data_IF_391904871773
#
_entry.id   IF_391904871773
#
_cell.length_a   1.000
_cell.length_b   1.000
_cell.length_c   1.000
_cell.angle_alpha   90.00
_cell.angle_beta   90.00
_cell.angle_gamma   90.00
#
_symmetry.space_group_name_H-M   'P 1'
#
loop_
_entity.id
_entity.type
_entity.pdbx_description
1 polymer ?
#
# COMPACT_ATOMS: atom_id res chain seq x y z
N UNK A 1 62.42 -33.52 -1.14
CA UNK A 1 61.87 -32.59 -0.93
C UNK A 1 60.67 -31.80 -1.58
N UNK A 2 59.67 -32.44 -1.69
CA UNK A 2 58.68 -32.38 -2.79
C UNK A 2 58.11 -30.85 -2.18
N UNK A 3 57.79 -29.83 -3.24
CA UNK A 3 57.57 -28.11 -3.53
C UNK A 3 56.45 -28.66 -3.39
N UNK A 4 55.60 -27.67 -2.35
CA UNK A 4 53.87 -27.66 -1.89
C UNK A 4 52.70 -27.47 -2.79
N UNK A 5 51.79 -28.40 -3.21
CA UNK A 5 50.93 -27.68 -3.92
C UNK A 5 49.97 -26.88 -3.66
N UNK A 6 49.90 -25.95 -4.09
CA UNK A 6 48.88 -24.78 -3.81
C UNK A 6 47.24 -25.68 -4.00
N UNK A 7 46.83 -25.51 -2.79
CA UNK A 7 45.37 -25.91 -2.36
C UNK A 7 44.66 -24.90 -3.11
N UNK A 8 44.03 -25.03 -4.38
CA UNK A 8 42.94 -24.53 -5.33
C UNK A 8 41.85 -24.89 -4.61
N UNK A 9 41.14 -24.07 -3.38
CA UNK A 9 39.88 -24.75 -3.09
C UNK A 9 38.98 -24.29 -4.24
N UNK A 10 38.38 -25.24 -5.20
CA UNK A 10 37.34 -25.27 -5.91
C UNK A 10 36.11 -24.46 -5.51
N UNK A 11 36.00 -23.19 -5.61
CA UNK A 11 34.99 -22.84 -5.46
C UNK A 11 34.07 -22.99 -6.42
N UNK A 12 32.68 -23.36 -5.93
CA UNK A 12 31.77 -24.17 -7.15
C UNK A 12 31.01 -23.14 -7.97
N UNK A 13 30.64 -23.17 -8.96
CA UNK A 13 30.36 -22.25 -9.79
C UNK A 13 28.96 -21.67 -9.53
N UNK A 14 28.70 -20.64 -9.55
CA UNK A 14 27.43 -20.29 -8.69
C UNK A 14 26.10 -20.69 -9.32
N UNK A 15 25.99 -21.38 -10.53
CA UNK A 15 25.08 -22.30 -11.18
C UNK A 15 24.82 -23.54 -10.88
N UNK A 16 25.60 -23.98 -9.84
CA UNK A 16 24.89 -25.33 -9.08
C UNK A 16 24.02 -24.79 -7.86
N UNK A 17 24.09 -23.83 -7.24
CA UNK A 17 23.13 -23.58 -6.77
C UNK A 17 21.02 -23.28 -7.35
N UNK A 18 21.06 -25.09 -7.21
CA UNK A 18 19.63 -24.93 -7.24
C UNK A 18 19.02 -24.12 -6.12
N UNK A 19 18.87 -22.55 -6.62
CA UNK A 19 17.79 -21.73 -6.18
C UNK A 19 16.91 -21.62 -7.26
N UNK A 20 15.69 -22.15 -6.43
CA UNK A 20 14.24 -22.30 -6.53
C UNK A 20 13.75 -20.59 -6.75
N UNK A 21 13.41 -20.18 -7.55
CA UNK A 21 12.85 -18.95 -7.71
C UNK A 21 11.62 -18.66 -6.96
N UNK A 22 11.67 -17.27 -6.03
CA UNK A 22 9.74 -17.51 -5.60
C UNK A 22 9.72 -16.08 -5.74
N UNK A 23 8.32 -16.14 -5.80
CA UNK A 23 7.21 -15.10 -5.37
C UNK A 23 7.27 -14.87 -4.12
N UNK A 24 7.43 -13.85 -3.88
CA UNK A 24 7.50 -13.65 -2.31
C UNK A 24 6.56 -12.24 -1.91
N UNK A 25 5.50 -12.59 -1.12
CA UNK A 25 4.89 -10.90 -1.12
C UNK A 25 4.93 -10.56 0.17
N UNK A 26 5.70 -9.30 0.72
CA UNK A 26 5.60 -8.59 1.56
C UNK A 26 4.26 -7.85 1.65
N UNK A 27 3.71 -7.91 2.84
CA UNK A 27 2.55 -7.18 3.54
C UNK A 27 2.68 -6.38 4.88
N UNK A 28 2.09 -5.73 5.00
CA UNK A 28 1.56 -5.00 6.15
C UNK A 28 0.71 -3.87 6.10
N UNK A 29 -0.13 -2.81 7.25
CA UNK A 29 -0.79 -1.70 6.68
C UNK A 29 0.30 -0.40 6.15
N UNK A 30 -0.37 0.64 5.84
CA UNK A 30 0.46 1.75 5.99
C UNK A 30 1.60 1.53 6.93
N UNK A 31 2.43 2.34 6.42
CA UNK A 31 3.59 3.22 7.49
C UNK A 31 4.38 2.21 8.04
N UNK A 32 3.97 0.51 7.48
CA UNK A 32 4.83 -0.50 8.23
C UNK A 32 6.31 -0.46 7.70
N UNK A 33 7.07 0.70 6.63
CA UNK A 33 8.12 0.48 5.97
C UNK A 33 8.70 -0.59 5.12
N UNK A 34 7.42 -0.87 4.46
CA UNK A 34 7.23 -1.76 2.55
C UNK A 34 8.24 -1.44 1.59
N UNK A 35 8.45 -0.01 1.91
CA UNK A 35 9.57 0.75 0.66
C UNK A 35 10.68 0.57 1.03
N UNK A 36 10.99 0.93 2.67
CA UNK A 36 12.38 0.60 2.88
C UNK A 36 13.21 -0.50 2.74
N UNK A 37 11.82 -1.85 2.95
CA UNK A 37 12.39 -2.82 3.04
C UNK A 37 12.86 -3.17 1.37
N UNK A 38 12.03 -2.78 0.72
CA UNK A 38 11.91 -3.21 -1.03
C UNK A 38 13.17 -2.32 -1.08
N UNK A 39 13.85 -1.47 -1.11
CA UNK A 39 15.29 -0.97 -1.37
C UNK A 39 15.84 -1.21 -0.56
N UNK A 40 16.12 -1.74 0.87
CA UNK A 40 17.10 -3.08 1.10
C UNK A 40 17.49 -4.18 0.78
N UNK A 41 16.01 -4.79 0.34
CA UNK A 41 16.32 -5.85 -0.27
C UNK A 41 17.20 -5.58 -1.97
N UNK A 42 16.52 -4.76 -2.62
CA UNK A 42 17.34 -4.60 -4.06
C UNK A 42 19.07 -4.26 -3.26
N UNK A 43 19.29 -3.64 -2.39
CA UNK A 43 20.77 -3.14 -2.43
C UNK A 43 21.25 -4.40 -1.74
N UNK A 44 21.01 -5.70 -0.58
CA UNK A 44 21.50 -6.74 -1.03
C UNK A 44 21.80 -7.19 -1.67
N UNK A 45 20.55 -7.30 -2.70
CA UNK A 45 20.60 -8.50 -4.56
C UNK A 45 21.86 -7.99 -4.97
N UNK A 46 21.51 -6.33 -5.59
CA UNK A 46 22.73 -5.72 -6.50
C UNK A 46 24.08 -5.99 -5.30
N UNK A 47 24.47 -5.51 -4.56
CA UNK A 47 25.77 -5.96 -3.73
C UNK A 47 25.94 -7.46 -3.40
N UNK A 48 25.13 -8.16 -4.12
CA UNK A 48 25.43 -10.05 -4.27
C UNK A 48 25.86 -10.33 -5.57
N UNK A 49 25.84 -9.12 -6.55
CA UNK A 49 25.88 -9.40 -7.97
C UNK A 49 25.11 -9.43 -8.95
N UNK A 50 23.44 -9.14 -8.10
CA UNK A 50 22.71 -9.59 -9.20
C UNK A 50 21.69 -8.74 -9.12
N UNK A 51 21.42 -8.53 -10.79
CA UNK A 51 20.68 -7.68 -11.85
C UNK A 51 19.29 -7.33 -11.41
N UNK A 52 18.61 -6.55 -10.87
CA UNK A 52 17.16 -6.62 -11.04
C UNK A 52 16.92 -5.41 -11.07
N UNK A 53 15.02 -5.16 -11.98
CA UNK A 53 14.06 -3.93 -11.79
C UNK A 53 13.70 -3.75 -11.29
N UNK A 54 13.06 -2.50 -10.56
CA UNK A 54 12.52 -1.97 -9.81
C UNK A 54 10.96 -1.49 -10.34
N UNK A 55 9.62 -1.68 -9.91
CA UNK A 55 8.96 -1.50 -9.93
C UNK A 55 7.79 -0.55 -9.27
N UNK A 56 7.07 0.57 -10.02
CA UNK A 56 6.24 1.39 -8.99
C UNK A 56 4.89 1.54 -9.86
N UNK A 57 3.64 2.07 -8.45
CA UNK A 57 2.79 2.16 -9.11
C UNK A 57 2.08 3.53 -8.93
N UNK A 58 1.28 4.70 -9.13
CA UNK A 58 1.19 5.97 -8.44
C UNK A 58 2.11 6.26 -7.62
N UNK A 59 3.37 6.46 -7.92
CA UNK A 59 4.32 7.19 -7.16
C UNK A 59 3.51 8.81 -7.22
N UNK A 60 4.28 8.93 -5.38
CA UNK A 60 3.54 10.19 -4.88
C UNK A 60 4.33 10.95 -4.94
N UNK A 61 5.40 11.24 -5.83
CA UNK A 61 6.54 11.84 -6.54
C UNK A 61 5.94 12.11 -7.57
N UNK A 62 5.53 11.90 -8.74
CA UNK A 62 5.19 11.64 -10.27
C UNK A 62 6.52 11.71 -11.00
N UNK A 63 7.79 10.77 -10.20
CA UNK A 63 9.07 10.96 -10.85
C UNK A 63 9.50 9.52 -10.92
N UNK A 64 8.57 8.45 -10.74
CA UNK A 64 9.00 7.24 -11.13
C UNK A 64 9.88 6.35 -10.42
N UNK A 65 9.50 6.82 -8.97
CA UNK A 65 11.07 6.59 -8.07
C UNK A 65 9.82 5.76 -6.68
N UNK A 66 10.90 4.54 -6.27
CA UNK A 66 10.76 4.06 -5.02
C UNK A 66 11.20 5.02 -3.95
N UNK A 67 10.49 6.06 -3.38
CA UNK A 67 10.88 6.15 -1.61
C UNK A 67 10.41 6.18 -0.74
N UNK A 68 11.48 5.96 -0.08
CA UNK A 68 11.03 5.56 1.50
C UNK A 68 11.01 6.61 2.84
N UNK A 69 10.23 6.90 3.61
CA UNK A 69 10.21 7.81 4.94
C UNK A 69 11.51 7.52 5.73
N UNK A 70 12.08 7.07 5.29
CA UNK A 70 13.41 7.19 6.14
C UNK A 70 14.56 7.27 4.81
N UNK A 71 14.42 8.46 4.13
CA UNK A 71 15.54 9.23 3.03
C UNK A 71 15.71 8.16 1.99
N UNK A 72 15.34 6.98 1.86
CA UNK A 72 16.27 5.66 0.96
C UNK A 72 15.32 6.35 -0.26
N UNK A 73 16.12 6.31 -1.45
CA UNK A 73 15.35 6.23 -2.58
C UNK A 73 16.06 5.91 -4.24
N UNK A 74 15.23 5.09 -5.51
CA UNK A 74 15.93 4.65 -6.16
C UNK A 74 14.95 4.92 -7.62
N UNK A 75 15.52 4.60 -8.38
CA UNK A 75 14.94 4.59 -9.89
C UNK A 75 13.69 3.61 -9.88
N UNK A 76 12.83 3.81 -10.39
CA UNK A 76 11.93 2.81 -10.77
C UNK A 76 11.40 2.74 -12.13
N UNK A 77 10.62 1.72 -12.43
CA UNK A 77 10.04 2.17 -13.28
C UNK A 77 8.09 1.98 -13.11
N UNK A 78 7.34 2.73 -14.00
CA UNK A 78 6.07 3.24 -13.42
C UNK A 78 5.19 2.08 -14.36
N UNK A 79 4.36 0.84 -13.18
CA UNK A 79 3.48 0.19 -13.80
C UNK A 79 1.89 0.98 -14.35
N UNK A 80 1.99 0.96 -15.91
CA UNK A 80 0.49 1.07 -16.30
C UNK A 80 -0.52 0.08 -16.07
N UNK A 81 -1.35 0.01 -16.58
CA UNK A 81 -2.14 -1.08 -16.36
C UNK A 81 -2.18 -1.89 -17.78
N UNK A 82 -1.69 -1.23 -18.67
CA UNK A 82 -1.00 -2.61 -19.85
C UNK A 82 0.37 -2.91 -19.62
N UNK A 83 1.04 -2.65 -18.87
CA UNK A 83 2.46 -3.09 -18.64
C UNK A 83 2.21 -4.61 -18.49
N UNK A 84 2.94 -5.56 -19.00
CA UNK A 84 3.02 -6.91 -19.72
C UNK A 84 4.61 -7.20 -18.66
N UNK A 85 4.44 -7.68 -17.32
CA UNK A 85 5.73 -8.38 -16.60
C UNK A 85 6.28 -9.13 -17.11
N UNK A 86 6.08 -10.00 -17.71
CA UNK A 86 6.89 -11.38 -18.78
C UNK A 86 7.21 -11.25 -19.67
N UNK A 87 6.47 -10.14 -20.63
CA UNK A 87 6.89 -9.96 -21.97
C UNK A 87 7.83 -8.73 -21.91
N UNK A 88 8.07 -7.93 -21.20
CA UNK A 88 8.87 -7.05 -20.26
C UNK A 88 9.86 -8.16 -19.93
N UNK A 89 10.11 -8.75 -19.39
CA UNK A 89 11.29 -9.76 -18.79
C UNK A 89 11.95 -10.71 -19.99
N UNK A 90 10.88 -11.02 -20.94
CA UNK A 90 11.65 -11.80 -22.10
C UNK A 90 12.21 -10.58 -23.26
N UNK A 91 11.61 -9.39 -22.84
CA UNK A 91 12.54 -8.60 -24.06
C UNK A 91 13.82 -7.85 -23.78
N UNK A 92 14.01 -7.83 -22.19
CA UNK A 92 15.36 -7.65 -21.16
C UNK A 92 16.14 -8.64 -21.80
N UNK A 93 16.41 -9.94 -21.31
CA UNK A 93 16.84 -11.44 -21.64
C UNK A 93 17.27 -11.55 -22.86
N UNK A 94 15.87 -11.11 -23.90
CA UNK A 94 16.46 -11.42 -25.22
C UNK A 94 17.42 -10.53 -25.71
N UNK A 95 17.34 -9.18 -25.76
CA UNK A 95 18.48 -8.23 -25.87
C UNK A 95 19.73 -8.70 -24.98
N UNK A 96 20.01 -9.61 -24.28
CA UNK A 96 21.19 -10.16 -23.59
C UNK A 96 21.33 -9.34 -22.60
N UNK A 97 20.44 -8.66 -22.30
CA UNK A 97 20.71 -7.53 -20.50
C UNK A 97 20.48 -9.62 -19.17
N UNK A 98 20.99 -8.74 -18.72
CA UNK A 98 21.18 -9.92 -17.27
C UNK A 98 19.87 -9.43 -16.28
N UNK A 99 18.72 -10.02 -16.16
CA UNK A 99 17.99 -9.43 -14.81
C UNK A 99 17.71 -11.08 -14.38
N UNK A 100 18.22 -10.47 -12.84
CA UNK A 100 18.21 -11.71 -12.20
C UNK A 100 17.25 -11.99 -10.75
N UNK A 101 16.36 -11.07 -10.65
CA UNK A 101 14.52 -10.66 -9.73
C UNK A 101 14.39 -9.19 -10.48
N UNK A 102 12.86 -9.14 -9.78
CA UNK A 102 11.81 -7.88 -9.90
C UNK A 102 11.27 -7.84 -8.51
N UNK A 103 11.62 -6.13 -8.56
CA UNK A 103 11.20 -5.51 -7.12
C UNK A 103 9.96 -4.87 -7.48
N UNK A 104 8.49 -4.75 -7.13
CA UNK A 104 6.87 -4.26 -6.66
C UNK A 104 6.86 -4.00 -5.63
N UNK A 105 6.68 -2.67 -6.28
CA UNK A 105 6.22 -1.59 -5.06
C UNK A 105 5.06 -1.46 -4.83
N UNK A 106 3.71 -1.35 -3.76
CA UNK A 106 2.83 -0.84 -4.29
C UNK A 106 1.79 -2.02 -4.92
N UNK A 107 2.19 -3.31 -5.14
CA UNK A 107 1.48 -4.28 -5.74
C UNK A 107 0.17 -4.55 -5.88
N UNK A 108 -0.75 -3.87 -4.35
CA UNK A 108 -2.11 -3.46 -4.46
C UNK A 108 -2.91 -3.13 -5.50
N UNK A 109 -2.35 -2.18 -6.03
CA UNK A 109 -2.77 -1.90 -7.38
C UNK A 109 -2.40 -2.32 -8.87
N UNK A 110 -1.57 -3.78 -8.44
CA UNK A 110 -1.62 -4.57 -9.88
C UNK A 110 -3.04 -4.76 -9.98
N UNK A 111 -3.06 -5.36 -11.52
CA UNK A 111 -4.36 -5.96 -12.43
C UNK A 111 -4.01 -7.35 -11.36
N UNK A 112 -5.36 -8.32 -12.22
CA UNK A 112 -5.15 -9.37 -12.04
C UNK A 112 -4.39 -10.16 -12.38
N UNK A 113 -4.02 -9.99 -13.71
CA UNK A 113 -3.34 -10.48 -14.79
C UNK A 113 -2.19 -10.07 -14.76
N UNK A 114 -1.51 -8.79 -14.15
CA UNK A 114 -0.12 -8.73 -13.70
C UNK A 114 0.40 -9.41 -12.70
N UNK A 115 -0.32 -9.75 -11.85
CA UNK A 115 0.05 -10.92 -10.75
C UNK A 115 0.31 -12.30 -11.14
N UNK A 116 -0.60 -12.46 -12.19
CA UNK A 116 -0.42 -13.75 -13.31
C UNK A 116 1.04 -14.19 -13.77
N UNK A 117 1.18 -12.79 -14.36
CA UNK A 117 2.31 -12.06 -15.35
C UNK A 117 3.82 -12.73 -14.29
N UNK A 118 3.79 -12.17 -13.08
CA UNK A 118 4.93 -12.33 -12.12
C UNK A 118 4.46 -13.73 -11.46
N UNK A 119 4.05 -14.16 -11.48
CA UNK A 119 3.70 -15.34 -11.01
C UNK A 119 4.88 -16.48 -12.36
N UNK A 120 4.23 -16.54 -13.44
CA UNK A 120 4.64 -16.55 -14.61
C UNK A 120 6.46 -16.81 -15.07
N UNK A 121 7.00 -14.89 -14.72
CA UNK A 121 8.40 -14.97 -14.29
C UNK A 121 9.20 -15.58 -13.58
N UNK A 122 8.32 -16.46 -12.47
CA UNK A 122 8.92 -17.00 -11.49
C UNK A 122 9.08 -18.17 -12.00
N UNK A 123 7.71 -19.10 -12.91
CA UNK A 123 8.23 -20.07 -12.88
C UNK A 123 8.59 -20.48 -14.20
N UNK A 124 8.59 -19.51 -15.55
CA UNK A 124 9.25 -19.80 -16.49
C UNK A 124 10.63 -19.32 -16.89
N UNK A 125 10.59 -18.33 -16.10
CA UNK A 125 12.20 -17.67 -16.16
C UNK A 125 12.65 -17.68 -15.65
N UNK A 126 12.69 -18.58 -14.26
CA UNK A 126 13.37 -18.71 -12.86
C UNK A 126 13.97 -17.17 -12.59
N UNK A 127 13.25 -16.38 -12.18
CA UNK A 127 13.57 -15.10 -11.90
C UNK A 127 12.91 -14.69 -10.12
N UNK A 128 13.53 -14.47 -9.63
CA UNK A 128 12.64 -14.04 -8.59
C UNK A 128 12.01 -12.70 -8.27
N UNK A 129 10.57 -12.42 -7.62
CA UNK A 129 9.76 -11.77 -7.84
C UNK A 129 9.31 -11.19 -6.07
N UNK A 130 10.12 -9.79 -5.97
CA UNK A 130 9.65 -9.77 -4.48
C UNK A 130 8.79 -8.65 -4.57
N UNK A 131 7.37 -9.32 -4.43
CA UNK A 131 6.30 -7.51 -4.34
C UNK A 131 6.10 -7.27 -2.94
N UNK A 132 5.62 -6.16 -3.11
CA UNK A 132 5.01 -4.61 -1.63
C UNK A 132 4.04 -4.60 -1.89
N UNK A 133 2.96 -4.67 -0.56
CA UNK A 133 1.71 -4.12 -1.06
C UNK A 133 1.16 -4.20 0.80
N UNK A 134 0.24 -3.23 0.51
CA UNK A 134 -1.10 -3.82 1.67
C UNK A 134 -2.15 -4.28 1.43
N UNK A 135 -2.53 -5.28 2.12
CA UNK A 135 -3.86 -6.36 1.70
C UNK A 135 -4.71 -5.86 1.40
N UNK A 136 -5.33 -4.67 2.32
CA UNK A 136 -6.74 -4.05 2.84
C UNK A 136 -6.82 -2.89 2.70
N UNK A 137 -8.05 -2.09 1.71
CA UNK A 137 -8.33 -0.93 1.44
C UNK A 137 -9.05 -0.12 3.30
N UNK A 138 -9.40 0.62 2.71
CA UNK A 138 -9.78 1.22 3.77
C UNK A 138 -10.98 0.76 4.85
N UNK A 139 -12.07 -0.13 3.82
CA UNK A 139 -12.92 -0.80 4.25
C UNK A 139 -12.57 -1.90 4.57
N UNK A 140 -11.49 -2.73 5.15
CA UNK A 140 -11.06 -3.59 5.30
C UNK A 140 -11.61 -5.18 4.34
N UNK A 141 -11.58 -4.53 2.99
CA UNK A 141 -11.48 -5.26 1.83
C UNK A 141 -10.23 -5.60 1.36
N UNK A 142 -9.96 -6.68 0.88
CA UNK A 142 -8.99 -7.05 -0.39
C UNK A 142 -8.62 -5.86 -1.39
N UNK A 143 -7.30 -5.56 -1.78
CA UNK A 143 -7.15 -5.28 -3.02
C UNK A 143 -7.41 -6.15 -3.92
N UNK A 144 -7.67 -6.06 -5.05
CA UNK A 144 -7.72 -7.50 -6.38
C UNK A 144 -6.27 -7.75 -6.18
N UNK A 145 -5.31 -7.00 -6.24
CA UNK A 145 -3.81 -7.11 -7.01
C UNK A 145 -3.07 -8.17 -5.64
N UNK A 146 -3.55 -7.80 -4.35
CA UNK A 146 -2.92 -8.06 -2.96
C UNK A 146 -4.01 -10.23 -3.41
N UNK A 147 -4.99 -9.71 -3.56
CA UNK A 147 -5.69 -10.81 -2.80
C UNK A 147 -4.95 -12.07 -3.96
N UNK A 148 -4.63 -11.99 -5.18
CA UNK A 148 -4.23 -12.49 -6.30
C UNK A 148 -2.67 -13.06 -5.69
N UNK A 149 -2.08 -12.02 -5.33
CA UNK A 149 -0.34 -12.21 -4.48
C UNK A 149 -0.94 -13.25 -3.57
N UNK A 150 -1.91 -12.82 -2.65
CA UNK A 150 -2.08 -14.02 -1.50
C UNK A 150 -2.31 -15.46 -2.22
N UNK A 151 -3.11 -15.31 -3.54
CA UNK A 151 -3.51 -16.77 -3.79
C UNK A 151 -1.84 -17.61 -4.56
N UNK A 152 -1.60 -16.97 -5.27
CA UNK A 152 0.02 -17.22 -5.72
C UNK A 152 1.22 -17.05 -5.58
N UNK A 153 1.80 -16.04 -4.36
CA UNK A 153 2.68 -16.36 -3.89
C UNK A 153 3.25 -17.60 -2.75
N UNK A 154 4.67 -17.87 -3.18
CA UNK A 154 4.91 -19.04 -3.01
C UNK A 154 5.02 -19.00 -1.22
N UNK A 155 5.58 -17.21 -0.70
CA UNK A 155 5.26 -17.39 0.55
C UNK A 155 4.70 -15.43 0.99
N UNK A 156 4.29 -15.68 1.91
CA UNK A 156 3.76 -14.23 2.24
C UNK A 156 4.39 -13.79 3.54
N UNK A 157 5.04 -12.99 3.54
CA UNK A 157 6.04 -12.31 4.81
C UNK A 157 5.32 -11.04 5.46
N UNK A 158 4.24 -11.16 6.35
CA UNK A 158 4.44 -9.71 7.39
C UNK A 158 5.21 -9.16 8.08
N UNK A 159 5.45 -7.77 7.49
CA UNK A 159 6.47 -6.51 7.89
C UNK A 159 6.53 -7.01 9.65
N UNK A 160 7.72 -7.05 9.96
CA UNK A 160 8.11 -7.16 11.65
C UNK A 160 8.30 -5.75 12.22
N UNK A 161 8.00 -4.91 12.01
CA UNK A 161 7.79 -3.30 11.97
C UNK A 161 6.85 -2.73 11.99
N UNK A 162 6.19 -3.42 12.79
CA UNK A 162 4.51 -2.80 13.12
C UNK A 162 3.81 -1.11 13.41
N UNK A 163 3.34 -0.99 12.51
CA UNK A 163 3.07 0.67 13.42
C UNK A 163 1.95 0.72 14.71
N UNK A 164 1.81 1.98 15.18
CA UNK A 164 1.19 1.94 16.07
C UNK A 164 0.21 2.82 16.32
N UNK A 165 -1.17 2.27 16.92
CA UNK A 165 -2.38 3.38 16.91
C UNK A 165 -1.98 4.18 18.03
N UNK A 166 -2.99 5.56 17.95
CA UNK A 166 -2.77 6.58 18.62
C UNK A 166 -2.90 5.72 20.24
N UNK A 167 -3.46 4.83 20.82
CA UNK A 167 -3.23 4.25 21.75
C UNK A 167 -2.52 3.28 22.17
N UNK A 168 -1.27 3.22 21.59
CA UNK A 168 0.54 2.74 21.79
C UNK A 168 -0.14 0.84 21.96
N UNK A 169 -1.24 0.56 21.43
CA UNK A 169 -1.42 -0.60 20.59
C UNK A 169 -1.13 -0.60 19.45
N UNK A 170 -0.46 -2.14 18.94
CA UNK A 170 -0.49 -2.33 16.94
C UNK A 170 -1.50 -1.79 16.22
N UNK A 171 -1.07 -1.36 15.47
CA UNK A 171 -2.34 -0.91 13.85
C UNK A 171 -2.41 -2.12 13.44
N UNK A 172 -3.29 -2.37 13.03
CA UNK A 172 -3.19 -3.64 11.97
C UNK A 172 -4.89 -3.07 10.75
N UNK A 173 -5.19 -1.87 11.20
CA UNK A 173 -6.19 -1.55 9.69
C UNK A 173 -5.68 -0.40 9.48
N UNK A 174 -5.80 0.18 7.98
CA UNK A 174 -5.90 1.36 7.41
C UNK A 174 -6.62 2.38 7.25
N UNK A 175 -7.76 3.45 8.06
CA UNK A 175 -8.85 4.10 8.16
C UNK A 175 -8.42 4.99 7.21
N UNK A 176 -9.45 5.50 6.39
CA UNK A 176 -9.24 6.97 5.54
C UNK A 176 -10.11 7.48 6.53
N UNK A 177 -9.71 9.06 6.64
CA UNK A 177 -10.07 10.26 7.41
C UNK A 177 -10.84 11.25 6.48
N UNK A 178 -11.98 12.14 6.46
CA UNK A 178 -11.76 13.00 6.01
C UNK A 178 -12.49 14.18 7.25
N UNK A 179 -12.03 15.36 7.93
CA UNK A 179 -11.78 16.13 8.40
C UNK A 179 -11.99 15.42 10.05
N UNK A 180 -11.20 14.53 10.16
CA UNK A 180 -10.60 13.84 11.43
C UNK A 180 -11.47 13.02 11.71
N UNK A 181 -12.74 12.65 10.69
CA UNK A 181 -13.41 11.90 11.13
C UNK A 181 -13.19 10.29 10.25
N UNK A 182 -13.58 9.18 10.31
CA UNK A 182 -13.35 7.73 9.96
C UNK A 182 -14.19 7.55 8.67
N UNK A 183 -14.01 7.44 7.40
CA UNK A 183 -14.90 7.43 6.43
C UNK A 183 -14.99 5.27 5.80
N UNK A 184 -16.36 5.43 5.52
CA UNK A 184 -16.16 4.04 5.50
C UNK A 184 -16.76 3.64 3.47
N UNK A 185 -17.07 5.00 3.16
CA UNK A 185 -17.98 5.03 2.16
C UNK A 185 -16.95 5.60 0.90
N UNK A 186 -16.84 5.72 -0.92
CA UNK A 186 -15.64 6.36 -1.78
C UNK A 186 -15.14 5.19 -2.04
N UNK A 187 -14.84 5.56 -3.14
CA UNK A 187 -13.93 4.68 -3.98
C UNK A 187 -12.30 4.54 -3.54
N UNK A 188 -12.38 3.05 -3.82
CA UNK A 188 -10.87 2.80 -3.32
C UNK A 188 -9.69 3.32 -3.48
N UNK A 189 -9.43 3.96 -4.56
CA UNK A 189 -8.31 4.90 -4.97
C UNK A 189 -8.38 6.11 -4.66
N UNK A 190 -8.03 7.24 -4.43
CA UNK A 190 -8.02 8.41 -4.20
C UNK A 190 -6.13 8.57 -3.95
N UNK A 191 -5.17 8.66 -4.88
CA UNK A 191 -4.14 8.63 -4.98
C UNK A 191 -3.77 10.39 -4.59
N UNK A 192 -2.88 10.26 -3.62
CA UNK A 192 -2.45 11.82 -2.80
C UNK A 192 -2.67 13.17 -3.33
N UNK A 193 -3.34 13.84 -3.87
CA UNK A 193 -3.45 15.10 -4.25
C UNK A 193 -4.60 15.24 -3.29
N UNK A 194 -3.75 16.59 -2.35
CA UNK A 194 -4.49 17.75 -1.43
C UNK A 194 -6.11 18.22 -1.73
N UNK A 195 -6.44 18.31 -3.17
CA UNK A 195 -7.15 18.76 -3.50
C UNK A 195 -7.44 18.12 -4.54
N UNK A 196 -9.00 18.11 -4.90
CA UNK A 196 -9.99 17.72 -5.35
C UNK A 196 -10.38 15.87 -5.85
N UNK A 197 -11.64 15.92 -4.97
CA UNK A 197 -12.00 14.44 -5.36
C UNK A 197 -13.12 14.70 -6.71
N UNK A 198 -12.79 13.72 -7.57
CA UNK A 198 -13.30 13.67 -8.50
C UNK A 198 -14.46 12.36 -8.18
N UNK A 199 -15.86 12.78 -8.53
CA UNK A 199 -17.14 12.02 -8.34
C UNK A 199 -17.11 11.27 -9.75
N UNK A 200 -17.44 10.33 -9.73
CA UNK A 200 -17.69 9.23 -11.22
C UNK A 200 -19.33 9.91 -11.26
N UNK A 201 -19.25 10.26 -12.49
CA UNK A 201 -20.42 10.28 -13.30
C UNK A 201 -21.89 9.00 -12.69
N UNK A 202 -22.54 9.69 -12.05
CA UNK A 202 -24.03 9.02 -12.10
C UNK A 202 -24.80 8.54 -13.10
N UNK A 203 -24.73 6.74 -13.23
CA UNK A 203 -25.57 6.32 -14.59
C UNK A 203 -26.88 6.82 -14.69
N UNK A 204 -26.99 7.42 -15.77
CA UNK A 204 -28.63 8.27 -15.33
C UNK A 204 -29.68 6.62 -15.37
N UNK A 205 -30.51 7.09 -14.83
CA UNK A 205 -31.88 6.06 -13.84
C UNK A 205 -32.98 6.20 -15.21
N UNK A 206 -33.12 4.86 -15.26
CA UNK A 206 -34.07 4.26 -16.48
C UNK A 206 -35.59 5.75 -16.38
N UNK A 207 -36.16 6.18 -17.34
CA UNK A 207 -37.53 6.67 -17.42
C UNK A 207 -38.16 5.86 -16.95
N UNK A 208 -39.61 5.91 -15.75
CA UNK A 208 -41.14 5.93 -15.16
C UNK A 208 -41.52 6.61 -16.24
N UNK A 209 -42.63 6.42 -16.82
CA UNK A 209 -44.13 7.03 -18.08
C UNK A 209 -45.33 8.19 -16.57
N UNK A 210 -45.89 8.68 -17.22
CA UNK A 210 -46.37 9.37 -16.37
C UNK A 210 -47.48 9.15 -15.68
N UNK A 211 -48.45 10.07 -14.56
CA UNK A 211 -49.86 10.27 -14.72
C UNK A 211 -49.64 10.49 -12.82
N UNK A 212 -50.76 10.73 -12.17
CA UNK A 212 -51.18 12.66 -12.37
C UNK A 212 -51.66 13.43 -11.05
N UNK A 213 -51.84 14.32 -11.42
CA UNK A 213 -52.13 15.57 -10.62
C UNK A 213 -52.57 15.46 -8.73
N UNK A 214 -52.17 16.65 -8.28
CA UNK A 214 -52.31 17.24 -6.89
C UNK A 214 -51.35 18.21 -6.21
N UNK A 215 -52.20 19.41 -6.25
CA UNK A 215 -51.38 20.76 -5.64
C UNK A 215 -51.34 20.89 -4.26
N UNK A 216 -50.08 21.62 -4.16
CA UNK A 216 -49.61 21.83 -2.44
C UNK A 216 -48.79 22.83 -2.82
N UNK A 217 -48.94 24.13 -2.09
CA UNK A 217 -48.04 25.18 -2.63
C UNK A 217 -47.05 25.86 -1.96
N UNK A 218 -46.49 25.96 -2.36
CA UNK A 218 -44.74 26.61 -2.29
C UNK A 218 -44.12 27.16 -0.60
N UNK A 219 -43.07 27.08 -0.58
CA UNK A 219 -41.81 27.63 0.01
C UNK A 219 -40.37 27.05 -0.15
N UNK A 220 -39.82 28.08 -0.07
CA UNK A 220 -38.44 28.76 -0.47
C UNK A 220 -37.40 27.86 -1.04
N UNK A 221 -36.64 28.06 -2.34
CA UNK A 221 -35.21 27.93 -2.49
C UNK A 221 -34.37 28.14 -1.53
N UNK A 222 -33.28 27.05 -0.90
CA UNK A 222 -32.46 27.09 -0.42
C UNK A 222 -31.18 26.37 -1.21
N UNK A 223 -30.89 27.17 -2.47
CA UNK A 223 -29.83 26.95 -2.92
C UNK A 223 -28.67 26.36 -1.67
N UNK A 224 -28.60 25.05 -1.83
CA UNK A 224 -27.24 24.63 -1.14
C UNK A 224 -26.19 24.62 -1.92
N UNK A 225 -25.18 25.54 -1.09
CA UNK A 225 -23.52 25.84 -1.99
C UNK A 225 -23.35 24.46 -1.43
N UNK A 226 -22.35 24.03 -2.47
CA UNK A 226 -21.36 22.71 -2.72
C UNK A 226 -20.21 22.98 -1.00
N UNK A 227 -20.77 22.25 -0.28
CA UNK A 227 -19.69 22.03 0.96
C UNK A 227 -18.77 21.51 0.55
N UNK A 228 -17.48 22.25 1.04
CA UNK A 228 -15.83 22.25 0.55
C UNK A 228 -15.26 20.55 0.64
N UNK A 229 -14.75 20.07 -0.34
CA UNK A 229 -14.18 18.56 -0.12
C UNK A 229 -13.40 18.34 0.95
N UNK A 230 -13.73 18.20 2.11
CA UNK A 230 -13.01 18.42 3.36
C UNK A 230 -11.68 17.18 2.80
N UNK A 231 -10.41 18.10 3.92
CA UNK A 231 -8.92 17.11 3.36
C UNK A 231 -9.11 15.40 3.98
N UNK A 232 -8.88 14.62 2.50
CA UNK A 232 -8.30 13.09 2.94
C UNK A 232 -7.34 12.88 3.16
N UNK A 233 -7.36 12.20 4.85
CA UNK A 233 -5.96 11.42 5.06
C UNK A 233 -6.20 10.32 5.83
N UNK A 234 -5.06 9.67 5.64
CA UNK A 234 -5.28 7.83 6.24
C UNK A 234 -4.47 7.88 7.37
N UNK A 235 -4.54 7.32 8.15
CA UNK A 235 -4.78 6.92 9.57
C UNK A 235 -4.37 5.56 9.56
N UNK A 236 -3.24 5.01 10.37
CA UNK A 236 -3.60 3.24 10.75
C UNK A 236 -3.96 2.95 12.12
N UNK A 237 -5.01 2.45 12.95
CA UNK A 237 -5.41 1.76 14.18
C UNK A 237 -5.77 0.38 14.41
N UNK A 238 -5.70 0.31 15.49
CA UNK A 238 -5.58 -1.07 16.42
C UNK A 238 -7.10 -1.75 15.56
N UNK A 239 -7.69 -2.81 15.81
CA UNK A 239 -8.34 -3.32 15.67
C UNK A 239 -9.92 -2.97 16.42
N UNK A 240 -10.11 -2.55 17.35
CA UNK A 240 -11.04 -1.56 18.42
C UNK A 240 -11.15 -0.34 17.88
N UNK A 241 -10.47 0.44 17.67
CA UNK A 241 -10.25 1.78 17.14
C UNK A 241 -11.20 1.91 16.05
N UNK A 242 -10.60 0.98 14.91
CA UNK A 242 -10.64 1.43 13.73
C UNK A 242 -12.38 0.53 13.47
N UNK A 243 -13.15 -0.28 14.32
CA UNK A 243 -14.24 -0.72 14.50
C UNK A 243 -15.19 0.20 15.27
N UNK A 244 -14.76 0.90 16.06
CA UNK A 244 -15.70 2.08 16.79
C UNK A 244 -15.41 3.70 16.37
N UNK A 245 -15.10 3.38 15.30
CA UNK A 245 -14.32 4.36 14.57
C UNK A 245 -13.23 5.57 14.87
N UNK A 246 -13.09 5.24 15.80
CA UNK A 246 -12.13 6.05 16.92
C UNK A 246 -11.21 6.27 16.32
N UNK A 247 -10.63 7.57 15.76
CA UNK A 247 -9.47 8.36 14.65
C UNK A 247 -8.67 8.91 15.95
N UNK A 248 -7.94 9.35 15.80
CA UNK A 248 -7.07 9.98 17.01
C UNK A 248 -7.67 11.98 17.24
N UNK A 249 -8.13 12.07 16.15
CA UNK A 249 -9.19 13.66 16.30
C UNK A 249 -9.78 13.11 17.12
N UNK A 250 -10.87 12.10 16.68
CA UNK A 250 -11.94 12.07 17.46
C UNK A 250 -11.81 11.81 19.16
N UNK A 251 -10.74 11.12 19.39
CA UNK A 251 -10.22 10.51 20.88
C UNK A 251 -9.88 11.75 21.76
N UNK A 252 -9.27 13.30 20.71
CA UNK A 252 -8.73 14.18 21.54
C UNK A 252 -9.67 15.17 21.50
N UNK A 253 -10.97 15.10 20.62
CA UNK A 253 -11.88 15.88 21.15
C UNK A 253 -12.88 15.37 22.12
N UNK A 254 -13.02 14.41 22.41
CA UNK A 254 -13.84 13.71 23.76
C UNK A 254 -13.02 13.92 24.96
N UNK A 255 -11.95 14.17 24.88
CA UNK A 255 -10.68 14.28 26.23
C UNK A 255 -10.77 15.64 26.16
N UNK A 256 -11.87 16.29 26.76
CA UNK A 256 -12.44 17.74 26.72
C UNK A 256 -11.08 17.89 28.74
N UNK A 257 -10.14 19.29 28.24
CA UNK A 257 -9.41 19.49 29.41
C UNK A 257 -10.27 19.89 30.17
N UNK A 258 -11.24 19.00 31.45
CA UNK A 258 -11.63 19.69 32.42
C UNK A 258 -10.60 19.05 33.40
N UNK A 259 -10.09 20.81 33.89
CA UNK A 259 -9.24 20.54 34.95
C UNK A 259 -9.79 19.66 36.38
N UNK A 260 -9.25 18.69 37.03
CA UNK A 260 -9.45 17.97 37.80
C UNK A 260 -9.38 18.96 39.18
N UNK A 261 -10.64 18.42 39.64
CA UNK A 261 -11.15 20.04 41.20
C UNK A 261 -10.66 19.38 42.49
N UNK A 262 -8.71 19.50 42.07
CA UNK A 262 -8.02 19.95 42.62
C UNK A 262 -7.75 21.39 43.67
N UNK A 263 -8.71 22.24 43.20
CA UNK A 263 -8.38 23.42 43.61
C UNK A 263 -9.27 24.36 44.64
N UNK A 264 -9.91 23.22 45.46
CA UNK A 264 -11.13 23.73 46.44
C UNK A 264 -10.05 23.56 48.07
N UNK A 265 -9.99 24.42 48.57
CA UNK A 265 -8.98 24.20 49.84
C UNK A 265 -10.41 23.69 50.70
N UNK A 266 -9.98 22.83 51.72
CA UNK A 266 -11.51 22.26 52.33
C UNK A 266 -11.68 23.22 53.53
N UNK A 267 -12.90 23.66 54.16
CA UNK A 267 -13.41 24.63 54.43
C UNK A 267 -12.13 24.67 56.15
N UNK A 268 -11.32 25.94 56.00
CA UNK A 268 -11.34 26.14 57.61
C UNK A 268 -12.54 26.17 58.78
N UNK A 269 -11.80 24.95 59.06
CA UNK A 269 -13.11 24.80 60.71
C UNK A 269 -12.09 25.87 62.09
N UNK A 270 -13.29 27.19 62.22
CA UNK A 270 -12.52 28.25 63.12
C UNK A 270 -12.39 27.21 64.60
#
# INVERSE_FOLDING_TARGET
MVIGEELTVDVPDRAQCLLVAELVFFTGPMDCGKSTLALQVHHTQSTAGRAGQLFTKFDRSGDSVISSRLGLSSPAAEVGDELDFFGYAVTELTAGRRLDYLICDEAQFYTDLQVEQLARVVDDLQLDVFAFGILTDFRTRLFPGSGRLVELADRMETLQVQPVCWCGQRATHNARVIDGVMVTEGSQLVVGDTDAVEQAPTEPAEDPLPEADGTVPGMPSETAQPTDPGTVTYEVLCRQHHRRRMTRAVAQATLSPEPLPFGQDPPRID
#
